data_IF_059192335451
#
_entry.id   IF_059192335451
#
_cell.length_a   1.000
_cell.length_b   1.000
_cell.length_c   1.000
_cell.angle_alpha   90.00
_cell.angle_beta   90.00
_cell.angle_gamma   90.00
#
_symmetry.space_group_name_H-M   'P 1'
#
loop_
_entity.id
_entity.type
_entity.pdbx_description
1 polymer ?
#
# COMPACT_ATOMS: atom_id res chain seq x y z
N UNK A 1 9.58 31.43 1.85
CA UNK A 1 8.92 30.44 2.23
C UNK A 1 10.24 29.31 2.67
N UNK A 2 10.48 28.80 3.19
CA UNK A 2 11.40 27.63 3.08
C UNK A 2 10.35 26.42 2.88
N UNK A 3 10.45 25.33 2.30
CA UNK A 3 9.11 24.37 2.12
C UNK A 3 10.30 23.39 2.57
N UNK A 4 9.77 22.84 3.21
CA UNK A 4 10.24 21.16 3.90
C UNK A 4 10.37 19.53 3.14
N UNK A 5 10.64 19.27 2.43
CA UNK A 5 10.53 18.20 1.81
C UNK A 5 10.91 16.95 1.58
N UNK A 6 11.00 15.86 1.45
CA UNK A 6 11.42 14.46 1.36
C UNK A 6 12.16 14.36 -0.06
N UNK A 7 13.05 13.79 -0.43
CA UNK A 7 13.77 13.41 -1.90
C UNK A 7 13.89 11.83 -1.83
N UNK A 8 13.10 11.04 -2.66
CA UNK A 8 13.10 9.60 -2.09
C UNK A 8 13.79 9.66 -3.68
N UNK A 9 14.49 8.31 -4.08
CA UNK A 9 14.68 7.71 -4.93
C UNK A 9 13.06 7.05 -5.87
N UNK A 10 13.09 7.21 -6.85
CA UNK A 10 12.18 6.55 -7.87
C UNK A 10 12.40 5.18 -8.66
N UNK A 11 11.28 4.43 -7.85
CA UNK A 11 11.44 3.27 -8.19
C UNK A 11 11.33 2.61 -9.80
N UNK A 12 12.23 3.11 -10.68
CA UNK A 12 11.55 3.07 -12.11
C UNK A 12 11.44 1.90 -12.90
N UNK A 13 11.74 0.79 -12.53
CA UNK A 13 11.19 -0.59 -13.26
C UNK A 13 10.22 -1.26 -11.86
N UNK A 14 8.62 -0.60 -11.75
CA UNK A 14 7.93 -1.12 -11.10
C UNK A 14 7.29 -2.40 -12.10
N UNK A 15 6.58 -3.28 -11.20
CA UNK A 15 5.69 -4.40 -11.81
C UNK A 15 4.18 -3.62 -12.25
N UNK A 16 4.28 -4.17 -13.77
CA UNK A 16 3.08 -3.79 -14.28
C UNK A 16 2.10 -5.06 -14.39
N UNK A 17 1.02 -4.10 -14.41
CA UNK A 17 -0.58 -5.39 -14.83
C UNK A 17 -1.04 -4.56 -15.54
N UNK A 18 -1.39 -4.66 -17.26
CA UNK A 18 -2.16 -4.48 -17.76
C UNK A 18 -0.95 -3.35 -18.58
N UNK A 19 -0.22 -3.13 -18.49
CA UNK A 19 0.93 -1.96 -18.47
C UNK A 19 0.76 -0.74 -17.63
N UNK A 20 0.05 -1.00 -16.69
CA UNK A 20 -0.50 -0.27 -15.78
C UNK A 20 0.33 -0.02 -14.49
N UNK A 21 0.87 1.19 -13.98
CA UNK A 21 1.33 0.97 -12.77
C UNK A 21 1.14 0.88 -11.91
N UNK A 22 0.63 0.53 -10.53
CA UNK A 22 -0.04 0.33 -9.41
C UNK A 22 0.95 0.33 -8.06
N UNK A 23 0.33 0.11 -7.16
CA UNK A 23 0.39 0.24 -5.39
C UNK A 23 -0.48 -0.43 -4.72
N UNK A 24 -0.22 -1.28 -3.91
CA UNK A 24 -1.26 -2.21 -2.63
C UNK A 24 -1.30 -1.10 -1.35
N UNK A 25 -2.43 -0.85 -1.35
CA UNK A 25 -2.80 -0.59 0.28
C UNK A 25 -3.23 -1.90 0.87
N UNK A 26 -2.66 -2.02 2.20
CA UNK A 26 -2.94 -2.73 3.20
C UNK A 26 -3.60 -2.41 4.02
N UNK A 27 -4.22 -3.14 4.86
CA UNK A 27 -4.72 -2.49 6.60
C UNK A 27 -3.98 -3.66 7.36
N UNK A 28 -3.41 -2.67 8.27
CA UNK A 28 -2.56 -3.77 9.28
C UNK A 28 -3.19 -3.00 10.58
N UNK A 29 -3.81 -3.24 11.53
CA UNK A 29 -4.71 -3.15 13.44
C UNK A 29 -3.25 -3.34 14.01
N UNK A 30 -3.17 -2.63 14.89
CA UNK A 30 -2.40 -2.35 15.96
C UNK A 30 -3.24 -2.57 17.08
N UNK A 31 -3.51 -3.44 17.72
CA UNK A 31 -4.30 -3.43 18.70
C UNK A 31 -3.80 -3.24 19.87
N UNK A 32 -2.77 -4.01 20.89
CA UNK A 32 -1.76 -3.46 21.46
C UNK A 32 -0.38 -3.31 21.82
N UNK A 33 0.38 -2.88 22.46
CA UNK A 33 1.77 -2.65 22.31
C UNK A 33 2.57 -3.39 22.94
N UNK A 34 1.57 -3.94 24.45
CA UNK A 34 2.58 -4.61 25.73
C UNK A 34 1.08 -5.42 26.03
N UNK A 35 1.18 -6.76 25.53
CA UNK A 35 2.21 -7.97 24.63
C UNK A 35 1.70 -6.68 23.27
N UNK A 36 2.91 -6.62 22.06
CA UNK A 36 2.06 -6.48 20.93
C UNK A 36 1.20 -7.58 20.48
N UNK A 37 0.11 -6.59 19.78
CA UNK A 37 -0.65 -7.54 18.90
C UNK A 37 -0.98 -6.78 17.79
N UNK A 38 -0.67 -7.76 16.52
CA UNK A 38 -0.67 -6.84 15.71
C UNK A 38 -1.69 -8.12 14.10
N UNK A 39 -2.18 -7.41 13.89
CA UNK A 39 -3.28 -7.87 12.79
C UNK A 39 -3.06 -7.82 11.55
N UNK A 40 -2.69 -8.45 10.20
CA UNK A 40 -2.92 -7.97 9.14
C UNK A 40 -4.18 -8.41 8.12
N UNK A 41 -4.85 -7.21 7.74
CA UNK A 41 -6.00 -8.07 7.54
C UNK A 41 -6.62 -8.47 5.65
N UNK A 42 -6.98 -9.51 5.32
CA UNK A 42 -6.78 -10.57 4.18
C UNK A 42 -6.93 -9.52 3.20
N UNK A 43 -8.10 -8.61 3.12
CA UNK A 43 -7.76 -7.97 1.90
C UNK A 43 -7.47 -6.45 2.25
N UNK A 44 -7.01 -5.62 0.85
CA UNK A 44 -6.19 -4.82 0.27
C UNK A 44 -7.52 -4.27 -0.54
N UNK A 45 -7.07 -2.81 -1.06
CA UNK A 45 -7.19 -2.16 -2.33
C UNK A 45 -5.56 -1.83 -2.99
N UNK A 46 -5.86 -2.16 -4.15
CA UNK A 46 -4.67 -2.41 -4.70
C UNK A 46 -5.16 -1.05 -6.40
N UNK A 47 -4.57 -0.25 -6.09
CA UNK A 47 -5.00 1.35 -7.11
C UNK A 47 -4.06 1.14 -8.21
N UNK A 48 -4.66 1.47 -9.14
CA UNK A 48 -4.03 1.46 -10.46
C UNK A 48 -4.03 2.93 -11.14
N UNK A 49 -2.42 3.26 -11.60
CA UNK A 49 -2.52 4.18 -12.92
C UNK A 49 -3.27 4.78 -13.64
N UNK A 50 -3.44 5.61 -14.35
CA UNK A 50 -4.68 5.19 -15.71
C UNK A 50 -3.97 5.82 -17.16
N UNK A 51 -2.98 5.97 -17.12
CA UNK A 51 -2.08 5.71 -18.42
C UNK A 51 -1.01 4.80 -17.92
N UNK A 52 -0.68 4.01 -19.30
CA UNK A 52 0.22 3.03 -19.47
C UNK A 52 1.76 3.83 -19.00
N UNK A 53 2.27 2.92 -18.43
CA UNK A 53 3.79 3.03 -18.00
C UNK A 53 4.72 3.68 -18.87
N UNK A 54 5.55 4.37 -18.66
CA UNK A 54 6.66 4.46 -19.58
C UNK A 54 8.26 4.54 -18.28
N UNK A 55 9.40 4.37 -18.20
CA UNK A 55 10.19 4.70 -17.17
C UNK A 55 10.35 6.21 -17.45
N UNK A 56 10.82 6.46 -16.61
CA UNK A 56 10.97 8.22 -16.12
C UNK A 56 11.84 9.24 -17.38
N UNK A 57 11.58 10.29 -17.26
CA UNK A 57 12.60 10.98 -18.49
C UNK A 57 12.36 12.15 -18.59
N UNK A 58 13.07 13.09 -18.85
CA UNK A 58 12.36 14.89 -19.19
C UNK A 58 11.31 14.86 -19.48
N UNK A 59 10.68 14.32 -20.46
CA UNK A 59 9.43 14.35 -21.42
C UNK A 59 8.28 13.84 -21.10
N UNK A 60 8.35 12.74 -20.07
CA UNK A 60 7.07 11.86 -19.20
C UNK A 60 7.45 12.09 -17.58
N UNK A 61 8.18 12.81 -16.73
CA UNK A 61 8.09 12.85 -15.70
C UNK A 61 6.98 13.95 -14.74
N UNK A 62 6.20 14.20 -15.73
CA UNK A 62 5.09 15.71 -15.22
C UNK A 62 3.69 14.63 -15.79
N UNK A 63 3.91 13.32 -15.64
CA UNK A 63 2.38 12.70 -16.24
C UNK A 63 2.03 11.98 -15.04
N UNK A 64 1.10 12.69 -14.25
CA UNK A 64 0.97 12.45 -12.87
C UNK A 64 0.23 11.30 -12.59
N UNK A 65 -0.91 11.10 -13.97
CA UNK A 65 -1.92 9.49 -13.81
C UNK A 65 -0.80 8.59 -14.73
N UNK A 66 0.66 8.70 -15.08
CA UNK A 66 0.85 7.21 -15.28
C UNK A 66 2.19 6.95 -14.14
N UNK A 67 2.61 8.12 -13.26
CA UNK A 67 3.66 8.00 -12.40
C UNK A 67 3.13 7.91 -11.14
N UNK A 68 2.04 8.58 -10.60
CA UNK A 68 1.39 8.17 -9.65
C UNK A 68 0.06 7.43 -9.38
N UNK A 69 -0.10 6.34 -8.46
CA UNK A 69 -1.42 5.83 -8.12
C UNK A 69 -2.26 6.43 -7.63
N UNK A 70 -2.54 7.35 -7.05
CA UNK A 70 -3.19 7.96 -5.74
C UNK A 70 -4.59 8.08 -6.48
N UNK A 71 -5.60 7.52 -5.64
CA UNK A 71 -7.28 7.57 -6.26
C UNK A 71 -7.78 8.85 -6.19
N UNK A 72 -7.12 9.75 -5.40
CA UNK A 72 -7.84 11.20 -5.65
C UNK A 72 -7.63 11.96 -6.59
N UNK A 73 -6.42 11.40 -7.26
CA UNK A 73 -5.96 12.03 -8.33
C UNK A 73 -6.77 11.30 -9.67
N UNK A 74 -6.12 9.69 -9.70
CA UNK A 74 -6.42 9.23 -11.18
C UNK A 74 -8.33 8.89 -11.27
N UNK A 75 -8.76 9.09 -9.98
CA UNK A 75 -10.37 9.54 -10.26
C UNK A 75 -10.62 10.24 -11.24
N UNK A 76 -10.11 11.46 -11.20
CA UNK A 76 -10.28 12.49 -12.07
C UNK A 76 -9.74 12.76 -13.74
N UNK A 77 -9.12 11.47 -14.26
CA UNK A 77 -8.49 11.01 -15.36
C UNK A 77 -9.88 10.39 -16.38
N UNK A 78 -10.04 10.52 -17.27
CA UNK A 78 -10.73 9.96 -18.40
C UNK A 78 -11.16 8.59 -18.84
N UNK A 79 -9.74 7.99 -18.53
CA UNK A 79 -9.45 6.84 -18.00
C UNK A 79 -9.78 5.68 -17.22
N UNK A 80 -10.62 6.31 -15.94
CA UNK A 80 -10.69 5.87 -14.88
C UNK A 80 -11.65 4.82 -14.90
N UNK A 81 -11.63 3.58 -14.78
CA UNK A 81 -12.16 2.88 -14.89
C UNK A 81 -12.96 2.51 -13.08
N UNK A 82 -14.28 2.70 -13.39
CA UNK A 82 -15.21 2.29 -11.88
C UNK A 82 -15.30 0.78 -12.12
N UNK A 83 -15.04 0.12 -10.88
CA UNK A 83 -15.24 -1.65 -11.05
C UNK A 83 -17.38 -1.64 -11.10
N UNK A 84 -17.57 -2.75 -11.73
CA UNK A 84 -18.57 -2.73 -11.81
C UNK A 84 -18.89 -4.53 -11.58
N UNK A 85 -20.15 -4.99 -11.61
CA UNK A 85 -20.77 -6.27 -11.18
C UNK A 85 -19.71 -7.04 -13.01
N UNK A 86 -19.57 -6.44 -13.62
CA UNK A 86 -19.31 -6.83 -14.89
C UNK A 86 -17.93 -6.97 -15.22
N UNK A 87 -17.18 -6.11 -14.57
CA UNK A 87 -15.72 -5.89 -14.87
C UNK A 87 -15.42 -5.22 -13.51
N UNK A 88 -14.85 -6.24 -12.70
CA UNK A 88 -13.90 -5.78 -11.54
C UNK A 88 -12.29 -5.99 -11.64
N UNK A 89 -12.07 -6.52 -12.88
CA UNK A 89 -10.95 -7.02 -13.68
C UNK A 89 -10.19 -6.22 -13.83
N UNK A 90 -10.82 -5.49 -14.82
CA UNK A 90 -10.11 -4.01 -15.77
C UNK A 90 -9.92 -2.49 -14.54
N UNK A 91 -11.01 -2.94 -13.37
CA UNK A 91 -11.04 -1.56 -13.10
C UNK A 91 -9.65 -0.94 -12.22
N UNK A 92 -9.82 0.09 -12.34
CA UNK A 92 -8.49 1.17 -12.11
C UNK A 92 -8.46 0.71 -10.23
N UNK A 93 -9.38 0.18 -9.72
CA UNK A 93 -9.12 0.02 -7.84
C UNK A 93 -9.57 -1.39 -7.80
N UNK A 94 -9.09 -2.45 -7.55
CA UNK A 94 -9.45 -3.66 -7.65
C UNK A 94 -9.14 -4.13 -5.82
N UNK A 95 -9.72 -5.19 -5.82
CA UNK A 95 -9.69 -6.18 -4.57
C UNK A 95 -7.79 -6.67 -4.27
N UNK A 96 -7.44 -6.89 -2.91
CA UNK A 96 -5.94 -7.23 -3.36
C UNK A 96 -6.27 -8.62 -3.40
N UNK A 97 -6.97 -9.83 -3.25
CA UNK A 97 -7.66 -11.14 -3.66
C UNK A 97 -7.34 -11.22 -5.03
N UNK A 98 -8.11 -10.37 -5.44
CA UNK A 98 -8.51 -10.20 -7.01
C UNK A 98 -7.02 -10.75 -8.13
N UNK A 99 -6.39 -8.90 -7.53
CA UNK A 99 -4.61 -9.28 -7.26
C UNK A 99 -4.01 -10.01 -7.96
N UNK A 100 -4.20 -10.73 -6.69
CA UNK A 100 -3.46 -11.65 -6.04
C UNK A 100 -3.61 -13.30 -7.06
N UNK A 101 -5.07 -13.36 -7.44
CA UNK A 101 -5.49 -14.06 -8.65
C UNK A 101 -4.85 -14.34 -9.97
N UNK A 102 -4.84 -12.58 -10.28
CA UNK A 102 -4.51 -12.19 -11.43
C UNK A 102 -2.22 -12.58 -11.77
N UNK A 103 -2.20 -12.42 -10.81
CA UNK A 103 -0.46 -12.45 -10.52
C UNK A 103 -0.20 -13.74 -10.22
N UNK A 104 -1.18 -14.79 -10.43
CA UNK A 104 -1.01 -16.40 -9.43
C UNK A 104 -1.20 -16.52 -11.60
N UNK A 105 -1.51 -15.99 -12.09
CA UNK A 105 -1.52 -16.26 -13.63
C UNK A 105 -0.74 -16.04 -14.78
N UNK A 106 0.48 -15.25 -14.08
CA UNK A 106 1.51 -14.59 -14.71
C UNK A 106 2.60 -15.17 -14.50
N UNK A 107 2.88 -15.24 -12.16
CA UNK A 107 4.20 -15.77 -12.44
C UNK A 107 3.89 -17.19 -11.65
N UNK A 108 4.67 -17.87 -10.69
CA UNK A 108 4.59 -18.92 -9.91
C UNK A 108 4.02 -18.61 -8.77
N UNK A 109 3.22 -20.07 -8.10
CA UNK A 109 3.05 -19.88 -7.13
C UNK A 109 3.98 -19.58 -6.12
N UNK A 110 4.98 -20.15 -6.13
CA UNK A 110 6.25 -19.65 -5.17
C UNK A 110 6.71 -18.03 -5.14
N UNK A 111 6.52 -17.55 -6.33
CA UNK A 111 6.78 -16.16 -6.33
C UNK A 111 5.63 -15.18 -5.72
N UNK A 112 4.66 -15.60 -5.74
CA UNK A 112 3.11 -14.76 -5.55
C UNK A 112 3.90 -15.01 -3.88
N UNK A 113 3.34 -16.45 -3.22
CA UNK A 113 3.65 -16.65 -1.81
C UNK A 113 5.17 -16.06 -1.36
N UNK A 114 5.93 -15.97 -2.06
CA UNK A 114 7.45 -15.29 -1.62
C UNK A 114 7.12 -13.56 -1.58
N UNK A 115 6.11 -13.00 -2.52
CA UNK A 115 6.15 -11.63 -2.44
C UNK A 115 4.78 -11.22 -1.01
N UNK A 116 4.06 -11.94 -0.67
CA UNK A 116 2.90 -12.16 0.16
C UNK A 116 4.32 -12.06 2.00
N UNK A 117 5.07 -12.79 1.89
CA UNK A 117 5.50 -13.22 3.19
C UNK A 117 6.73 -12.15 3.38
N UNK A 118 7.04 -11.68 2.20
CA UNK A 118 8.07 -10.36 2.13
C UNK A 118 7.19 -9.03 2.88
N UNK A 119 5.80 -9.00 2.36
CA UNK A 119 5.14 -8.06 2.77
C UNK A 119 4.80 -8.09 4.34
N UNK A 120 4.80 -8.98 4.57
CA UNK A 120 4.47 -9.34 6.33
C UNK A 120 5.43 -9.09 6.80
N UNK A 121 6.82 -9.47 6.35
CA UNK A 121 8.05 -9.39 7.14
C UNK A 121 8.14 -7.82 6.85
N UNK A 122 8.11 -6.84 6.40
CA UNK A 122 7.97 -5.39 6.21
C UNK A 122 7.41 -4.82 6.84
N UNK A 123 6.42 -5.19 7.43
CA UNK A 123 5.00 -4.61 8.02
C UNK A 123 6.12 -4.61 9.48
N UNK A 124 5.94 -5.91 9.96
CA UNK A 124 7.02 -6.08 10.94
C UNK A 124 7.59 -5.65 11.73
N UNK A 125 8.43 -5.57 10.64
CA UNK A 125 10.00 -4.77 10.38
C UNK A 125 9.77 -3.20 10.89
N UNK A 126 9.12 -2.88 10.03
CA UNK A 126 8.38 -1.54 10.25
C UNK A 126 7.52 -0.59 11.52
N UNK A 127 6.81 -2.06 11.96
CA UNK A 127 6.54 -1.78 13.59
C UNK A 127 7.39 -1.95 14.60
N UNK A 128 8.40 -2.91 14.41
CA UNK A 128 9.44 -2.90 15.54
C UNK A 128 10.39 -1.63 15.27
N UNK A 129 10.49 -1.20 14.15
CA UNK A 129 11.34 -0.03 14.15
C UNK A 129 10.39 1.13 14.99
N UNK A 130 9.75 1.18 15.07
CA UNK A 130 8.99 2.99 15.97
C UNK A 130 8.26 2.44 17.35
N UNK A 131 8.03 0.72 17.51
CA UNK A 131 7.80 0.42 19.04
C UNK A 131 8.03 1.10 19.96
N UNK A 132 9.57 1.18 20.52
CA UNK A 132 10.12 2.02 21.58
C UNK A 132 9.49 3.40 21.93
N UNK A 133 9.52 4.10 20.52
CA UNK A 133 9.16 5.65 20.74
C UNK A 133 7.75 5.53 21.07
N UNK A 134 6.84 4.67 19.91
CA UNK A 134 5.42 4.75 20.20
C UNK A 134 4.85 4.04 21.97
N UNK A 135 5.71 3.20 22.57
CA UNK A 135 5.55 2.97 23.85
C UNK A 135 6.12 4.14 24.82
N UNK A 136 6.96 5.08 25.16
CA UNK A 136 7.39 5.76 25.64
C UNK A 136 6.14 6.70 25.72
N UNK A 137 5.64 7.21 24.17
CA UNK A 137 4.27 7.84 23.93
C UNK A 137 3.23 7.66 25.24
N UNK A 138 2.91 6.15 24.75
CA UNK A 138 1.56 5.42 25.57
C UNK A 138 1.84 5.97 26.65
N UNK A 139 2.93 5.47 27.56
CA UNK A 139 3.02 5.38 29.05
C UNK A 139 3.09 6.78 29.38
N UNK A 140 3.09 7.92 28.79
CA UNK A 140 3.51 9.24 29.38
C UNK A 140 1.93 9.80 29.02
N UNK A 141 1.34 9.41 28.62
CA UNK A 141 0.28 9.77 28.46
C UNK A 141 -0.97 9.13 28.70
N UNK A 142 -0.91 7.91 28.94
CA UNK A 142 -1.68 7.08 29.49
C UNK A 142 -1.12 6.34 30.96
N UNK A 143 -1.96 6.39 32.04
CA UNK A 143 -1.67 5.80 33.28
C UNK A 143 -1.82 4.26 33.53
N UNK A 144 -0.98 3.62 33.86
CA UNK A 144 -0.47 2.35 33.83
C UNK A 144 -1.58 1.64 35.36
N UNK A 145 -2.79 2.29 35.26
CA UNK A 145 -3.53 1.90 36.38
C UNK A 145 -4.92 1.40 36.26
N UNK A 146 -5.34 1.58 34.69
CA UNK A 146 -6.16 0.64 34.18
C UNK A 146 -5.90 -0.07 32.96
N UNK A 147 -6.48 -1.47 33.41
CA UNK A 147 -6.16 -3.11 33.12
C UNK A 147 -7.05 -2.90 31.03
N UNK A 148 -6.91 -1.97 30.67
CA UNK A 148 -7.33 -1.97 29.45
C UNK A 148 -6.61 -1.04 28.41
N UNK A 149 -6.79 -1.69 27.43
CA UNK A 149 -6.03 -1.33 25.71
C UNK A 149 -6.74 -0.01 25.61
N UNK A 150 -6.16 1.47 25.34
CA UNK A 150 -6.89 2.63 25.21
C UNK A 150 -7.09 3.02 24.03
N UNK A 151 -5.63 2.61 23.03
CA UNK A 151 -5.96 2.95 21.84
C UNK A 151 -5.40 1.83 20.47
N UNK A 152 -6.22 1.90 19.22
CA UNK A 152 -5.53 1.16 18.67
C UNK A 152 -5.48 1.87 17.33
N UNK A 153 -4.98 1.33 16.15
CA UNK A 153 -4.64 1.95 14.98
C UNK A 153 -4.96 1.42 13.79
#
# INVERSE_FOLDING_TARGET
MSFKVIASEYIDRPLLIDGLKFDIRIYVLILNLDPLEIFLYNEGLVRFATVDYQPPSATNLHRTFMHLTNYSLNKRSANYKHASDEDQINASKRKLTLVWSQLSQQFSLNEVERAKLLIEEMINKTILAILPEIRIEYVSELPLTRKQDRCFQ
#
